data_IF_304083285187
#
_entry.id   IF_304083285187
#
_cell.length_a   1.000
_cell.length_b   1.000
_cell.length_c   1.000
_cell.angle_alpha   90.00
_cell.angle_beta   90.00
_cell.angle_gamma   90.00
#
_symmetry.space_group_name_H-M   'P 1'
#
loop_
_entity.id
_entity.type
_entity.pdbx_description
1 polymer ?
#
# COMPACT_ATOMS: atom_id res chain seq x y z
N UNK A 1 58.25 10.52 35.76
CA UNK A 1 57.96 9.39 34.58
C UNK A 1 56.36 9.65 34.00
N UNK A 2 55.56 9.92 32.86
CA UNK A 2 54.50 9.84 31.96
C UNK A 2 54.41 8.15 32.25
N UNK A 3 53.11 7.69 32.49
CA UNK A 3 53.08 6.03 31.71
C UNK A 3 52.46 6.36 30.64
N UNK A 4 53.54 5.00 30.27
CA UNK A 4 53.57 4.84 28.55
C UNK A 4 52.23 4.09 28.33
N UNK A 5 51.18 4.26 27.54
CA UNK A 5 49.81 3.88 27.42
C UNK A 5 49.90 2.77 26.43
N UNK A 6 49.58 1.57 26.95
CA UNK A 6 49.47 0.23 25.62
C UNK A 6 49.55 0.64 24.62
N UNK A 7 50.01 0.14 23.25
CA UNK A 7 49.86 0.35 22.07
C UNK A 7 48.31 0.15 21.41
N UNK A 8 48.10 -0.84 21.87
CA UNK A 8 46.79 -1.56 22.00
C UNK A 8 45.76 0.32 22.26
N UNK A 9 45.64 0.77 23.09
CA UNK A 9 44.87 1.38 23.33
C UNK A 9 44.70 2.97 22.68
N UNK A 10 46.43 3.52 22.57
CA UNK A 10 46.54 4.41 21.61
C UNK A 10 46.12 3.91 19.81
N UNK A 11 45.56 2.74 19.77
CA UNK A 11 45.43 2.20 18.35
C UNK A 11 43.86 2.18 18.16
N UNK A 12 43.10 2.18 19.38
CA UNK A 12 41.87 2.35 19.93
C UNK A 12 41.65 3.84 20.17
N UNK A 13 42.24 4.77 20.31
CA UNK A 13 42.29 6.15 20.75
C UNK A 13 42.15 7.10 18.72
N UNK A 14 43.05 6.06 18.36
CA UNK A 14 42.98 6.88 17.53
C UNK A 14 41.77 6.62 16.30
N UNK A 15 41.13 5.00 16.43
CA UNK A 15 40.49 4.15 15.55
C UNK A 15 38.71 5.58 15.81
N UNK A 16 38.79 5.65 17.33
CA UNK A 16 37.50 6.40 18.19
C UNK A 16 38.11 7.80 17.16
N UNK A 17 39.04 8.40 17.46
CA UNK A 17 39.34 9.46 16.92
C UNK A 17 38.98 9.77 15.15
N UNK A 18 39.44 8.87 14.78
CA UNK A 18 38.83 8.72 12.90
C UNK A 18 37.31 8.44 12.66
N UNK A 19 36.91 8.06 13.35
CA UNK A 19 35.24 7.96 13.46
C UNK A 19 34.40 8.72 13.82
N UNK A 20 35.05 9.69 14.95
CA UNK A 20 34.16 11.03 15.19
C UNK A 20 34.51 11.93 13.93
N UNK A 21 35.68 11.62 13.63
CA UNK A 21 36.16 12.75 11.89
C UNK A 21 35.67 12.69 10.99
N UNK A 22 35.03 11.38 10.76
CA UNK A 22 34.10 10.71 9.72
C UNK A 22 33.02 10.90 9.93
N UNK A 23 32.23 11.28 11.15
CA UNK A 23 31.06 11.40 11.76
C UNK A 23 30.76 13.48 11.36
N UNK A 24 31.89 14.08 11.13
CA UNK A 24 32.37 15.26 11.03
C UNK A 24 31.86 15.81 9.80
N UNK A 25 32.10 14.65 8.65
CA UNK A 25 31.44 15.07 7.23
C UNK A 25 30.17 15.04 6.87
N UNK A 26 29.53 16.09 6.68
CA UNK A 26 28.73 16.04 5.78
C UNK A 26 28.65 15.62 4.42
N UNK A 27 27.48 15.25 3.49
CA UNK A 27 28.13 15.31 2.19
C UNK A 27 27.55 17.51 1.79
N UNK A 28 28.52 17.87 0.92
CA UNK A 28 27.73 19.16 0.65
C UNK A 28 27.03 18.63 -0.81
N UNK A 29 25.55 19.40 -0.72
CA UNK A 29 24.96 19.77 -1.72
C UNK A 29 26.02 20.59 -2.89
N UNK A 30 26.20 19.97 -4.08
CA UNK A 30 26.54 21.09 -5.28
C UNK A 30 25.61 21.86 -5.43
N UNK A 31 26.56 23.79 -5.48
CA UNK A 31 25.95 24.70 -5.17
C UNK A 31 26.01 25.04 -7.10
N UNK A 32 25.38 24.79 -8.12
CA UNK A 32 25.46 25.35 -9.14
C UNK A 32 23.87 25.32 -10.09
N UNK A 33 23.64 25.97 -10.94
CA UNK A 33 22.30 26.24 -11.78
C UNK A 33 21.03 26.17 -11.27
N UNK A 34 21.02 27.45 -10.96
CA UNK A 34 19.90 28.41 -11.34
C UNK A 34 18.35 27.58 -11.72
N UNK A 35 17.83 28.48 -12.06
CA UNK A 35 16.07 28.46 -13.03
C UNK A 35 16.08 27.73 -13.82
N UNK A 36 14.84 26.87 -13.92
CA UNK A 36 14.08 26.68 -14.98
C UNK A 36 13.11 25.58 -14.88
N UNK A 37 11.54 25.58 -15.28
CA UNK A 37 10.56 24.58 -14.64
C UNK A 37 10.03 23.60 -16.42
N UNK A 38 9.16 22.69 -15.68
CA UNK A 38 8.72 21.74 -16.91
C UNK A 38 9.32 20.68 -17.43
N UNK A 39 8.89 19.88 -16.48
CA UNK A 39 7.87 18.57 -16.89
C UNK A 39 8.81 17.64 -18.40
N UNK A 40 9.08 16.27 -17.42
CA UNK A 40 8.95 15.14 -18.55
C UNK A 40 9.70 14.23 -19.26
N UNK A 41 10.04 12.95 -18.95
CA UNK A 41 10.53 11.64 -19.80
C UNK A 41 12.35 11.17 -19.73
N UNK A 42 12.52 10.34 -18.84
CA UNK A 42 12.67 9.01 -19.10
C UNK A 42 14.62 9.15 -19.66
N UNK A 43 15.63 8.70 -18.78
CA UNK A 43 16.14 7.49 -19.55
C UNK A 43 17.09 6.83 -17.98
N UNK A 44 17.58 5.67 -18.14
CA UNK A 44 18.30 4.85 -17.04
C UNK A 44 19.80 4.44 -17.13
N UNK A 45 20.26 4.61 -16.17
CA UNK A 45 22.01 3.92 -15.69
C UNK A 45 22.20 4.17 -13.94
N UNK A 46 22.65 3.56 -13.34
CA UNK A 46 23.72 2.33 -12.92
C UNK A 46 24.98 3.10 -12.93
N UNK A 47 25.49 3.28 -11.58
CA UNK A 47 26.93 2.75 -11.17
C UNK A 47 27.30 1.49 -10.65
N UNK A 48 28.06 1.21 -10.42
CA UNK A 48 29.32 -0.08 -10.25
C UNK A 48 29.64 -0.33 -9.15
N UNK A 49 29.18 -1.80 -8.28
CA UNK A 49 30.55 -2.17 -7.20
C UNK A 49 31.41 -2.66 -7.75
N UNK A 50 33.06 -2.04 -7.31
CA UNK A 50 34.00 -3.09 -7.57
C UNK A 50 34.25 -4.12 -6.22
N UNK A 51 34.73 -4.93 -6.69
CA UNK A 51 34.74 -6.45 -5.62
C UNK A 51 35.89 -6.03 -4.71
N UNK A 52 36.72 -7.17 -3.92
CA UNK A 52 37.85 -7.53 -4.15
C UNK A 52 37.75 -9.19 -4.93
N UNK A 53 38.59 -9.69 -6.02
CA UNK A 53 38.61 -10.62 -6.42
C UNK A 53 39.83 -11.72 -5.32
N UNK A 54 39.74 -12.98 -6.13
CA UNK A 54 40.26 -14.22 -5.27
C UNK A 54 40.20 -15.20 -5.31
N UNK A 55 40.43 -16.12 -6.40
CA UNK A 55 40.40 -17.03 -6.62
C UNK A 55 41.22 -17.70 -7.81
N UNK A 56 41.94 -18.16 -7.86
CA UNK A 56 42.85 -18.93 -8.63
C UNK A 56 41.95 -19.91 -9.23
N UNK A 57 41.87 -19.78 -11.39
CA UNK A 57 42.26 -20.77 -11.63
C UNK A 57 43.29 -21.49 -12.22
N UNK A 58 43.33 -22.60 -12.05
CA UNK A 58 44.68 -23.95 -12.45
C UNK A 58 44.27 -23.81 -13.95
N UNK A 59 44.93 -23.54 -14.60
CA UNK A 59 44.86 -23.70 -16.73
C UNK A 59 45.79 -25.49 -16.45
N UNK A 60 45.28 -25.97 -17.23
CA UNK A 60 46.31 -27.25 -17.27
C UNK A 60 46.33 -27.27 -19.11
N UNK A 61 47.43 -27.61 -19.59
CA UNK A 61 47.88 -27.50 -21.32
C UNK A 61 48.14 -29.11 -22.07
N UNK A 62 48.52 -29.19 -23.19
CA UNK A 62 49.47 -30.40 -23.46
C UNK A 62 48.03 -30.99 -24.07
N UNK A 63 47.74 -31.19 -25.53
CA UNK A 63 48.22 -30.67 -26.48
C UNK A 63 49.46 -31.70 -27.33
N UNK A 64 49.14 -32.57 -27.76
CA UNK A 64 49.90 -33.16 -29.40
C UNK A 64 48.79 -34.47 -29.97
N UNK A 65 47.99 -34.16 -31.54
CA UNK A 65 49.10 -34.22 -32.59
C UNK A 65 49.87 -35.67 -32.81
N UNK A 66 49.64 -36.60 -33.95
CA UNK A 66 48.82 -36.24 -35.53
C UNK A 66 48.23 -37.46 -35.43
N UNK A 67 48.36 -38.52 -36.99
CA UNK A 67 48.59 -38.44 -38.02
C UNK A 67 47.92 -39.10 -38.81
N UNK A 68 46.37 -38.77 -39.97
CA UNK A 68 45.94 -39.30 -41.00
C UNK A 68 45.34 -40.62 -40.90
N UNK A 69 44.41 -41.48 -41.69
CA UNK A 69 44.37 -41.75 -42.99
C UNK A 69 42.27 -41.66 -42.88
N UNK A 70 41.96 -40.76 -43.77
CA UNK A 70 41.91 -40.92 -45.52
C UNK A 70 40.90 -41.96 -45.80
N UNK A 71 39.68 -41.58 -45.92
CA UNK A 71 39.17 -42.75 -47.32
C UNK A 71 37.78 -41.37 -47.32
N UNK A 72 37.56 -41.52 -49.05
CA UNK A 72 36.54 -40.63 -49.41
C UNK A 72 35.24 -41.36 -49.99
N UNK A 73 33.83 -40.90 -49.90
CA UNK A 73 32.97 -40.86 -50.99
C UNK A 73 32.09 -39.92 -50.98
N UNK A 74 31.44 -39.44 -52.11
CA UNK A 74 30.12 -38.23 -52.14
C UNK A 74 29.56 -39.23 -53.25
N UNK A 75 28.38 -38.81 -53.25
CA UNK A 75 27.50 -38.94 -54.28
C UNK A 75 26.41 -38.60 -53.53
N UNK A 76 25.37 -37.52 -54.52
CA UNK A 76 24.22 -37.38 -54.77
C UNK A 76 23.13 -38.38 -55.19
N UNK A 77 22.04 -38.89 -54.90
CA UNK A 77 20.94 -38.08 -55.58
C UNK A 77 19.55 -38.30 -55.22
N UNK A 78 18.35 -37.82 -55.77
CA UNK A 78 17.50 -38.01 -55.96
C UNK A 78 16.78 -38.23 -57.35
N UNK A 79 15.37 -38.77 -57.50
CA UNK A 79 14.33 -38.38 -57.27
C UNK A 79 12.89 -39.53 -57.46
N UNK A 80 11.76 -38.67 -56.81
CA UNK A 80 10.43 -39.27 -57.15
C UNK A 80 9.72 -40.51 -57.24
N UNK A 81 8.91 -40.71 -56.61
CA UNK A 81 7.36 -41.73 -56.89
C UNK A 81 6.28 -40.98 -55.83
N UNK A 82 4.90 -41.15 -56.68
CA UNK A 82 4.08 -40.47 -56.10
C UNK A 82 2.41 -41.15 -55.80
N UNK A 83 1.70 -41.15 -54.45
CA UNK A 83 0.66 -41.72 -54.57
C UNK A 83 0.40 -43.46 -54.71
N UNK A 84 -0.02 -43.77 -53.48
CA UNK A 84 -1.84 -44.25 -53.77
C UNK A 84 -2.03 -44.75 -51.98
N UNK A 85 -3.06 -44.37 -52.11
CA UNK A 85 -4.01 -45.10 -50.13
C UNK A 85 -4.54 -45.92 -50.15
N UNK A 86 -4.16 -46.54 -48.52
CA UNK A 86 -5.09 -47.50 -47.98
C UNK A 86 -4.55 -49.25 -47.59
N UNK A 87 -3.57 -49.17 -46.41
CA UNK A 87 -4.38 -49.34 -45.02
C UNK A 87 -5.61 -50.29 -44.73
N UNK A 88 -4.83 -51.52 -44.04
CA UNK A 88 -3.84 -52.11 -43.23
C UNK A 88 -3.39 -53.55 -42.87
N UNK A 89 -1.93 -53.58 -42.47
CA UNK A 89 -1.88 -54.42 -41.64
C UNK A 89 -0.64 -54.09 -40.70
N UNK A 90 -0.40 -54.63 -39.71
CA UNK A 90 1.05 -54.90 -38.80
C UNK A 90 2.55 -56.52 -39.73
N UNK A 91 3.24 -56.60 -39.02
CA UNK A 91 4.76 -57.30 -38.94
C UNK A 91 5.09 -57.07 -40.61
N UNK A 92 5.73 -56.56 -41.00
CA UNK A 92 7.39 -56.63 -41.45
C UNK A 92 7.92 -55.24 -40.84
N UNK A 93 8.74 -55.94 -39.66
CA UNK A 93 10.01 -55.24 -39.40
C UNK A 93 11.19 -54.83 -39.86
N UNK A 94 11.45 -53.72 -40.17
CA UNK A 94 12.50 -52.98 -40.86
C UNK A 94 13.59 -53.44 -40.16
N UNK A 95 14.52 -53.67 -40.55
CA UNK A 95 16.15 -54.03 -40.24
C UNK A 95 16.51 -52.41 -39.46
N UNK A 96 16.24 -51.47 -39.62
CA UNK A 96 16.19 -50.14 -39.31
C UNK A 96 15.82 -49.85 -37.87
N UNK A 97 14.35 -50.40 -38.01
CA UNK A 97 13.48 -49.96 -36.54
C UNK A 97 14.41 -51.06 -35.44
N UNK A 98 14.94 -52.24 -35.54
CA UNK A 98 15.59 -53.23 -35.08
C UNK A 98 16.82 -52.36 -34.43
N UNK A 99 17.51 -51.91 -35.45
CA UNK A 99 18.97 -51.34 -34.82
C UNK A 99 19.03 -50.14 -33.90
N UNK A 100 17.71 -49.09 -34.40
CA UNK A 100 17.32 -47.95 -33.30
C UNK A 100 16.63 -48.12 -32.13
N UNK A 101 16.20 -49.92 -32.13
CA UNK A 101 15.75 -49.92 -30.83
C UNK A 101 16.90 -51.12 -30.06
N UNK A 102 17.94 -51.01 -30.93
CA UNK A 102 19.26 -51.75 -29.90
C UNK A 102 19.82 -50.36 -29.65
N UNK A 103 20.19 -49.63 -29.92
CA UNK A 103 20.86 -48.13 -29.74
C UNK A 103 20.09 -47.51 -28.85
N UNK A 104 18.74 -47.99 -28.48
CA UNK A 104 17.60 -47.03 -27.48
C UNK A 104 18.22 -47.89 -25.95
N UNK A 105 17.91 -49.46 -25.88
CA UNK A 105 18.78 -50.10 -25.15
C UNK A 105 20.12 -50.20 -24.57
N UNK A 106 20.87 -49.88 -25.63
CA UNK A 106 22.53 -49.48 -25.23
C UNK A 106 22.75 -48.14 -24.69
N UNK A 107 21.29 -47.09 -24.50
CA UNK A 107 21.43 -45.93 -24.04
C UNK A 107 20.81 -46.22 -22.77
N UNK A 108 19.52 -46.65 -22.54
CA UNK A 108 18.75 -46.88 -21.35
C UNK A 108 19.81 -47.78 -20.66
N UNK A 109 20.41 -48.93 -20.79
CA UNK A 109 21.55 -49.60 -20.33
C UNK A 109 22.41 -49.12 -19.48
N UNK A 110 23.22 -48.08 -20.51
CA UNK A 110 23.80 -46.87 -19.93
C UNK A 110 23.63 -46.30 -18.37
N UNK A 111 22.56 -45.74 -19.02
CA UNK A 111 21.95 -44.64 -18.16
C UNK A 111 21.71 -45.22 -16.60
N UNK A 112 21.09 -46.46 -16.76
CA UNK A 112 20.38 -47.59 -15.77
C UNK A 112 21.68 -47.79 -14.99
N UNK A 113 23.05 -48.27 -15.50
CA UNK A 113 24.14 -48.45 -14.85
C UNK A 113 24.50 -46.94 -14.06
N UNK A 114 24.60 -45.60 -14.81
CA UNK A 114 24.73 -44.48 -13.99
C UNK A 114 24.40 -44.29 -12.86
N UNK A 115 22.84 -44.48 -12.90
CA UNK A 115 21.90 -44.44 -11.62
C UNK A 115 22.36 -45.64 -10.52
N UNK A 116 22.74 -46.79 -11.40
CA UNK A 116 23.24 -48.21 -10.12
C UNK A 116 24.52 -47.58 -9.56
N UNK A 117 25.33 -47.07 -10.28
CA UNK A 117 26.43 -46.17 -9.40
C UNK A 117 26.30 -45.43 -8.97
N UNK A 118 25.48 -44.08 -9.16
CA UNK A 118 25.06 -42.80 -8.50
C UNK A 118 24.03 -43.81 -6.71
N UNK A 119 23.17 -44.58 -7.34
CA UNK A 119 22.66 -45.43 -5.86
C UNK A 119 23.57 -46.08 -5.56
N UNK A 120 24.31 -47.07 -5.73
CA UNK A 120 25.75 -47.54 -4.97
C UNK A 120 26.85 -46.58 -4.39
N UNK A 121 26.81 -45.39 -4.18
CA UNK A 121 27.55 -44.37 -4.31
C UNK A 121 26.69 -43.47 -2.60
N UNK A 122 25.25 -42.95 -3.11
CA UNK A 122 24.69 -42.59 -2.51
C UNK A 122 24.14 -43.20 -1.18
N UNK A 123 24.29 -45.30 -1.30
CA UNK A 123 24.09 -45.47 -0.30
C UNK A 123 25.38 -45.96 0.76
N UNK A 124 26.65 -45.72 0.07
CA UNK A 124 28.12 -45.81 1.11
C UNK A 124 28.11 -44.34 1.94
N UNK A 125 27.52 -43.40 1.02
CA UNK A 125 27.68 -41.98 1.77
C UNK A 125 26.81 -41.65 2.74
N UNK A 126 27.26 -40.73 4.13
CA UNK A 126 26.34 -40.68 4.73
C UNK A 126 25.61 -39.17 4.03
N UNK A 127 24.56 -39.09 3.69
CA UNK A 127 24.01 -38.40 3.46
C UNK A 127 23.60 -37.29 4.44
N UNK A 128 24.64 -36.42 5.03
CA UNK A 128 24.18 -35.81 6.30
C UNK A 128 23.90 -33.97 5.81
N UNK A 129 24.12 -33.61 4.68
CA UNK A 129 24.37 -32.25 4.15
C UNK A 129 22.82 -31.86 3.52
N UNK A 130 22.40 -32.83 2.72
CA UNK A 130 21.23 -32.55 2.04
C UNK A 130 19.93 -32.79 3.02
N UNK A 131 20.08 -33.31 4.47
CA UNK A 131 19.44 -33.34 5.05
C UNK A 131 18.59 -32.44 6.01
N UNK A 132 19.67 -31.46 5.93
CA UNK A 132 19.28 -29.85 6.86
C UNK A 132 18.80 -29.60 5.32
N UNK A 133 19.36 -29.41 4.64
CA UNK A 133 19.48 -28.20 3.55
C UNK A 133 18.42 -28.24 2.73
N UNK A 134 17.67 -29.30 2.38
CA UNK A 134 16.41 -29.73 1.63
C UNK A 134 14.80 -29.08 2.65
N UNK A 135 15.18 -29.31 3.43
CA UNK A 135 14.34 -29.04 4.96
C UNK A 135 13.85 -27.19 5.31
N UNK A 136 15.23 -26.63 5.26
CA UNK A 136 15.40 -25.77 5.33
C UNK A 136 15.00 -25.08 4.10
N UNK A 137 15.48 -25.44 2.74
CA UNK A 137 14.48 -25.10 1.52
C UNK A 137 13.34 -25.29 1.29
N UNK A 138 12.43 -26.09 1.57
CA UNK A 138 11.26 -26.31 1.41
C UNK A 138 10.35 -25.51 2.36
N UNK A 139 10.96 -25.62 3.60
CA UNK A 139 10.37 -24.31 4.61
C UNK A 139 10.61 -22.96 4.11
N UNK A 140 11.76 -22.50 3.89
CA UNK A 140 12.10 -21.05 3.34
C UNK A 140 10.93 -20.81 1.81
N UNK A 141 10.29 -21.77 0.79
CA UNK A 141 9.64 -21.86 -0.12
C UNK A 141 8.45 -21.61 0.21
N UNK A 142 8.14 -22.65 1.59
CA UNK A 142 6.43 -22.36 2.16
C UNK A 142 6.34 -20.99 2.69
N UNK A 143 7.93 -20.39 3.48
CA UNK A 143 7.28 -19.05 3.72
C UNK A 143 7.27 -18.58 2.52
N UNK A 144 7.92 -18.42 1.60
CA UNK A 144 8.03 -17.53 0.49
C UNK A 144 6.82 -17.54 0.00
N UNK A 145 6.09 -18.42 -0.03
CA UNK A 145 4.46 -18.55 -0.92
C UNK A 145 3.74 -18.37 -0.26
N UNK A 146 3.38 -18.10 1.12
CA UNK A 146 2.77 -17.49 2.35
C UNK A 146 2.46 -16.26 2.04
N UNK A 147 3.97 -15.88 1.86
CA UNK A 147 3.88 -14.35 1.92
C UNK A 147 3.88 -13.29 0.40
N UNK A 148 4.02 -14.48 -0.70
CA UNK A 148 3.23 -13.98 -2.06
C UNK A 148 1.65 -13.98 -1.43
N UNK A 149 0.66 -15.19 -0.96
CA UNK A 149 -0.47 -15.58 -1.04
C UNK A 149 -0.90 -14.18 -0.30
N UNK A 150 -0.18 -14.06 0.51
CA UNK A 150 -0.51 -12.56 1.71
C UNK A 150 -0.23 -11.23 0.74
N UNK A 151 0.72 -11.29 -0.16
CA UNK A 151 0.72 -9.83 -1.01
C UNK A 151 0.11 -9.80 -1.72
N UNK A 152 -0.42 -11.13 -2.27
CA UNK A 152 -1.63 -11.19 -3.53
C UNK A 152 -3.33 -10.74 -2.58
N UNK A 153 -3.19 -11.05 -1.32
CA UNK A 153 -4.97 -10.20 -0.98
C UNK A 153 -4.22 -8.76 -0.23
N UNK A 154 -2.91 -9.05 0.11
CA UNK A 154 -3.32 -7.40 1.21
C UNK A 154 -2.57 -5.86 -0.50
N UNK A 155 -2.03 -6.57 -1.50
CA UNK A 155 -1.83 -5.70 -2.56
C UNK A 155 -3.23 -4.92 -3.08
N UNK A 156 -4.52 -5.49 -3.22
CA UNK A 156 -5.81 -5.07 -3.92
C UNK A 156 -5.84 -4.42 -2.43
N UNK A 157 -5.92 -4.38 -0.99
CA UNK A 157 -6.86 -3.81 0.04
C UNK A 157 -6.37 -2.49 0.66
N UNK A 158 -4.56 -2.49 0.35
CA UNK A 158 -3.83 -1.65 0.39
C UNK A 158 -4.30 -0.77 -0.59
N UNK A 159 -4.81 -0.65 -1.91
CA UNK A 159 -4.84 -0.26 -2.88
C UNK A 159 -6.09 0.43 -2.73
N UNK A 160 -7.18 -0.42 -2.27
CA UNK A 160 -8.81 0.43 -1.65
C UNK A 160 -8.24 1.26 -0.80
N UNK A 161 -7.48 1.44 0.16
CA UNK A 161 -7.19 2.06 1.20
C UNK A 161 -7.06 3.42 0.59
N UNK A 162 -5.69 3.57 0.25
CA UNK A 162 -4.97 4.69 -0.50
C UNK A 162 -6.19 5.51 -1.44
N UNK A 163 -6.95 4.35 -1.97
CA UNK A 163 -7.94 4.95 -3.70
C UNK A 163 -8.97 5.66 -2.18
N UNK A 164 -9.63 5.10 -1.34
CA UNK A 164 -10.85 5.78 0.03
C UNK A 164 -9.59 7.40 0.48
N UNK A 165 -8.51 7.21 0.82
CA UNK A 165 -7.90 8.27 1.23
C UNK A 165 -7.65 9.45 0.10
N UNK A 166 -7.31 8.91 -0.77
CA UNK A 166 -6.54 9.76 -2.36
C UNK A 166 -7.97 10.38 -2.50
N UNK A 167 -9.54 9.98 -2.57
CA UNK A 167 -10.79 10.92 -2.64
C UNK A 167 -11.13 11.01 -1.85
N UNK A 168 -10.93 11.24 -0.78
CA UNK A 168 -11.44 11.77 0.46
C UNK A 168 -10.02 13.22 0.59
N UNK A 169 -8.79 13.01 0.34
CA UNK A 169 -8.31 14.43 -0.36
C UNK A 169 -8.79 15.34 -1.76
N UNK A 170 -8.78 14.69 -2.72
CA UNK A 170 -9.31 15.48 -4.07
C UNK A 170 -10.93 15.75 -4.07
N UNK A 171 -11.72 15.72 -3.08
CA UNK A 171 -12.86 16.06 -2.67
C UNK A 171 -12.80 17.12 -1.77
N UNK A 172 -11.35 17.38 -0.63
CA UNK A 172 -11.16 18.45 -0.30
C UNK A 172 -10.60 19.38 -1.52
N UNK A 173 -9.56 18.81 -2.12
CA UNK A 173 -8.91 20.05 -2.85
C UNK A 173 -9.76 20.49 -4.19
N UNK A 174 -10.34 19.71 -4.47
CA UNK A 174 -11.92 20.04 -5.71
C UNK A 174 -12.52 21.13 -4.63
N UNK A 175 -12.76 21.20 -4.35
CA UNK A 175 -14.18 22.45 -2.95
C UNK A 175 -12.94 23.46 -3.30
N UNK A 176 -12.01 23.51 -2.39
CA UNK A 176 -10.94 24.22 -2.70
C UNK A 176 -10.86 24.93 -3.55
N UNK A 177 -10.34 24.25 -4.78
CA UNK A 177 -10.19 24.49 -6.16
C UNK A 177 -11.23 25.70 -6.73
N UNK A 178 -12.82 24.89 -6.47
CA UNK A 178 -14.09 26.01 -6.42
C UNK A 178 -14.24 26.97 -6.19
N UNK A 179 -13.60 27.09 -4.41
CA UNK A 179 -13.72 28.30 -3.97
C UNK A 179 -12.58 29.32 -4.42
N UNK A 180 -11.48 28.90 -5.00
CA UNK A 180 -10.20 29.96 -5.30
C UNK A 180 -11.03 30.53 -7.11
N UNK A 181 -11.71 29.40 -7.35
CA UNK A 181 -12.03 29.51 -9.08
C UNK A 181 -13.16 31.13 -9.25
N UNK A 182 -14.03 30.98 -7.73
CA UNK A 182 -14.94 31.46 -7.63
C UNK A 182 -14.55 32.99 -7.16
N UNK A 183 -13.62 33.05 -6.20
CA UNK A 183 -12.97 34.31 -5.24
C UNK A 183 -12.11 35.03 -6.62
N UNK A 184 -11.07 34.30 -7.29
CA UNK A 184 -10.84 34.80 -8.35
C UNK A 184 -11.63 35.27 -9.42
N UNK A 185 -12.73 34.93 -10.36
CA UNK A 185 -13.74 35.63 -10.74
C UNK A 185 -14.54 36.99 -10.24
N UNK A 186 -14.71 36.83 -8.78
CA UNK A 186 -15.40 37.63 -8.42
C UNK A 186 -14.43 38.93 -8.21
N UNK A 187 -13.14 38.82 -7.94
CA UNK A 187 -12.50 39.48 -7.61
C UNK A 187 -12.20 40.10 -8.82
N UNK A 188 -11.20 39.45 -10.23
CA UNK A 188 -11.15 39.84 -11.43
C UNK A 188 -12.01 40.55 -12.01
N UNK A 189 -13.25 40.22 -12.23
CA UNK A 189 -14.53 40.73 -12.97
C UNK A 189 -15.30 42.22 -12.39
N UNK A 190 -14.75 41.99 -10.72
CA UNK A 190 -15.58 43.02 -9.71
C UNK A 190 -15.87 44.90 -10.96
N UNK A 191 -15.33 45.22 -11.36
CA UNK A 191 -14.90 45.80 -12.24
C UNK A 191 -16.26 46.49 -13.63
N UNK A 192 -16.42 44.78 -13.66
CA UNK A 192 -16.75 44.45 -15.16
C UNK A 192 -18.81 44.19 -15.00
N UNK A 193 -19.44 44.41 -16.02
CA UNK A 193 -20.86 44.11 -16.27
C UNK A 193 -20.63 42.49 -16.99
N UNK A 194 -20.33 41.62 -16.01
CA UNK A 194 -20.86 40.60 -16.76
C UNK A 194 -22.06 40.09 -16.96
N UNK A 195 -21.76 39.08 -18.55
CA UNK A 195 -23.10 38.50 -18.94
C UNK A 195 -23.75 37.78 -18.52
N UNK A 196 -25.18 37.57 -18.86
CA UNK A 196 -26.23 36.80 -18.32
C UNK A 196 -26.20 35.82 -18.37
N UNK A 197 -24.95 34.99 -19.54
CA UNK A 197 -24.64 33.75 -19.69
C UNK A 197 -23.41 33.15 -17.95
N UNK A 198 -22.10 34.48 -18.07
CA UNK A 198 -20.98 34.27 -17.06
C UNK A 198 -21.89 34.45 -16.11
N UNK A 199 -23.14 35.37 -15.21
CA UNK A 199 -23.97 35.26 -14.06
C UNK A 199 -24.42 34.02 -13.60
N UNK A 200 -25.10 33.42 -14.91
CA UNK A 200 -25.07 31.53 -14.39
C UNK A 200 -24.46 31.04 -14.27
N UNK A 201 -22.90 30.69 -14.84
CA UNK A 201 -22.29 30.15 -14.42
C UNK A 201 -21.49 30.37 -13.00
N UNK A 202 -21.23 31.48 -12.86
CA UNK A 202 -20.82 32.08 -11.54
C UNK A 202 -21.99 31.84 -10.20
N UNK A 203 -23.38 31.61 -10.76
CA UNK A 203 -24.05 30.97 -9.44
C UNK A 203 -24.09 29.93 -9.72
N UNK A 204 -23.81 29.00 -11.02
CA UNK A 204 -23.61 27.56 -11.14
C UNK A 204 -22.57 26.74 -9.99
N UNK A 205 -21.64 27.64 -10.59
CA UNK A 205 -20.51 27.60 -8.91
C UNK A 205 -20.45 27.74 -7.80
N UNK A 206 -21.20 28.49 -7.72
CA UNK A 206 -21.54 28.89 -6.19
C UNK A 206 -22.87 27.88 -5.88
N UNK A 207 -23.53 27.75 -6.42
CA UNK A 207 -24.60 26.69 -5.71
C UNK A 207 -24.16 25.32 -5.65
N UNK A 208 -23.21 24.75 -6.65
CA UNK A 208 -22.29 23.39 -6.61
C UNK A 208 -21.31 23.64 -5.52
N UNK A 209 -20.77 24.38 -5.29
CA UNK A 209 -19.41 24.53 -4.03
C UNK A 209 -20.73 24.14 -2.67
N UNK A 210 -22.14 25.04 -2.86
CA UNK A 210 -22.74 25.35 -1.00
C UNK A 210 -23.57 23.91 -1.17
N UNK A 211 -23.67 22.98 -2.05
CA UNK A 211 -24.62 21.77 -2.19
C UNK A 211 -22.92 20.98 -1.81
N UNK A 212 -21.90 21.16 -1.98
CA UNK A 212 -21.17 19.79 -1.51
C UNK A 212 -20.28 20.65 -0.46
N UNK A 213 -20.56 21.44 0.39
CA UNK A 213 -20.10 21.80 1.61
C UNK A 213 -21.71 21.46 2.93
N UNK A 214 -22.76 21.36 2.11
CA UNK A 214 -24.07 21.13 3.37
C UNK A 214 -23.85 19.54 3.34
N UNK A 215 -23.70 19.12 2.03
CA UNK A 215 -23.55 17.28 1.70
C UNK A 215 -22.20 17.04 2.93
N UNK A 216 -20.93 17.58 2.99
CA UNK A 216 -20.11 17.84 4.12
C UNK A 216 -21.00 17.55 6.02
N UNK A 217 -21.44 18.67 5.64
CA UNK A 217 -22.40 19.10 7.03
C UNK A 217 -22.75 18.06 7.49
N UNK A 218 -23.85 17.67 6.35
CA UNK A 218 -25.02 16.29 6.97
C UNK A 218 -24.18 15.00 7.19
N UNK A 219 -23.05 14.92 6.76
CA UNK A 219 -22.46 13.58 6.52
C UNK A 219 -21.57 14.01 8.20
N UNK A 220 -21.45 15.18 8.57
CA UNK A 220 -20.99 15.10 9.92
C UNK A 220 -21.90 15.19 11.20
N UNK A 221 -23.38 16.14 10.86
CA UNK A 221 -24.09 15.69 11.91
C UNK A 221 -24.80 13.72 12.27
N UNK A 222 -24.96 13.40 10.79
CA UNK A 222 -24.82 12.04 11.24
C UNK A 222 -24.22 11.02 11.62
N UNK A 223 -22.65 11.74 11.73
CA UNK A 223 -21.89 10.84 12.54
C UNK A 223 -22.20 11.00 13.72
N UNK A 224 -22.05 12.89 14.27
CA UNK A 224 -22.91 13.25 15.62
C UNK A 224 -23.93 12.72 16.23
N UNK A 225 -25.17 12.44 15.51
CA UNK A 225 -26.39 11.50 15.76
C UNK A 225 -26.30 10.20 15.85
N UNK A 226 -25.08 9.54 15.26
CA UNK A 226 -24.78 8.25 15.28
C UNK A 226 -23.49 7.79 16.78
N UNK A 227 -22.78 8.71 17.26
CA UNK A 227 -22.62 8.98 18.12
C UNK A 227 -23.50 9.16 19.22
N UNK A 228 -24.20 10.05 19.51
CA UNK A 228 -25.35 10.22 20.61
C UNK A 228 -26.20 9.19 20.58
N UNK A 229 -26.49 8.53 19.40
CA UNK A 229 -27.91 7.75 19.72
C UNK A 229 -27.17 6.19 20.40
N UNK A 230 -27.69 5.93 21.39
CA UNK A 230 -27.61 4.38 21.93
C UNK A 230 -27.03 3.03 21.59
N UNK A 231 -26.07 2.53 21.47
CA UNK A 231 -25.66 1.42 20.78
C UNK A 231 -25.67 0.16 21.82
N UNK A 232 -25.96 -0.31 21.39
CA UNK A 232 -26.54 -2.18 22.39
C UNK A 232 -25.68 -2.43 21.88
N UNK A 233 -24.63 -2.65 22.52
CA UNK A 233 -23.22 -3.90 22.40
C UNK A 233 -23.53 -4.90 22.12
N UNK A 234 -23.08 -5.18 21.25
CA UNK A 234 -23.24 -7.15 20.77
C UNK A 234 -21.93 -7.74 21.47
N UNK A 235 -23.42 -8.92 21.77
CA UNK A 235 -22.62 -10.13 22.94
C UNK A 235 -21.40 -11.08 22.27
N UNK A 236 -20.31 -10.27 21.63
CA UNK A 236 -19.47 -11.21 21.40
C UNK A 236 -18.40 -11.41 21.98
N UNK A 237 -17.64 -12.51 22.34
CA UNK A 237 -16.76 -13.26 22.92
C UNK A 237 -15.60 -12.99 23.56
N UNK A 238 -15.19 -11.68 22.97
CA UNK A 238 -14.42 -10.94 22.86
C UNK A 238 -14.93 -9.23 23.59
N UNK A 239 -15.16 -9.23 24.70
CA UNK A 239 -16.08 -8.22 25.41
C UNK A 239 -15.05 -6.63 24.85
N UNK A 240 -14.95 -6.49 23.76
CA UNK A 240 -14.38 -5.04 23.53
C UNK A 240 -15.52 -4.09 23.35
N UNK A 241 -15.32 -3.57 25.03
CA UNK A 241 -16.43 -2.68 25.22
C UNK A 241 -15.73 -1.57 24.26
N UNK A 242 -16.70 -0.80 23.56
CA UNK A 242 -16.58 0.22 22.73
C UNK A 242 -16.08 1.87 23.40
N UNK A 243 -14.64 2.08 23.34
CA UNK A 243 -14.33 2.79 24.23
C UNK A 243 -14.59 4.12 23.75
N UNK A 244 -15.56 4.64 23.48
CA UNK A 244 -16.71 5.73 22.72
C UNK A 244 -17.38 6.72 22.96
N UNK A 245 -16.40 6.89 24.90
CA UNK A 245 -16.50 8.61 24.81
C UNK A 245 -15.14 9.46 24.62
N UNK A 246 -15.72 9.41 23.66
CA UNK A 246 -15.00 10.36 22.70
C UNK A 246 -15.08 11.70 22.80
N UNK A 247 -14.75 12.43 23.96
CA UNK A 247 -14.31 13.69 25.07
C UNK A 247 -14.35 14.86 23.67
N UNK A 248 -15.43 15.87 23.25
CA UNK A 248 -15.13 16.60 22.14
C UNK A 248 -13.92 17.33 22.01
N UNK A 249 -13.32 17.33 21.33
CA UNK A 249 -11.92 17.76 21.31
C UNK A 249 -12.19 19.25 20.77
N UNK A 250 -12.47 20.54 21.89
CA UNK A 250 -12.07 21.94 22.00
C UNK A 250 -10.89 22.23 22.02
N UNK A 251 -10.45 22.76 21.38
CA UNK A 251 -8.44 23.38 20.92
C UNK A 251 -7.83 23.15 21.94
N UNK A 252 -8.83 23.50 22.85
CA UNK A 252 -7.80 23.86 24.11
C UNK A 252 -7.13 23.28 25.09
N UNK A 253 -7.33 21.47 24.70
CA UNK A 253 -6.99 20.59 25.49
C UNK A 253 -5.41 20.63 25.56
N UNK A 254 -4.44 21.39 25.79
CA UNK A 254 -2.96 21.46 25.26
C UNK A 254 -2.50 22.34 26.14
N UNK A 255 -2.66 23.23 26.63
CA UNK A 255 -2.02 23.99 27.58
C UNK A 255 -1.43 23.08 29.34
N UNK A 256 -0.34 23.69 29.54
CA UNK A 256 -0.13 22.86 30.90
C UNK A 256 -1.01 23.45 32.09
N UNK A 257 -1.74 22.96 32.63
CA UNK A 257 -2.74 22.95 33.72
C UNK A 257 -4.34 22.88 33.05
N UNK A 258 -4.76 22.70 32.06
CA UNK A 258 -5.86 22.79 31.81
C UNK A 258 -6.99 21.79 32.90
N UNK A 259 -6.35 20.72 32.85
CA UNK A 259 -6.96 19.90 33.62
C UNK A 259 -7.41 20.59 34.91
N UNK A 260 -6.28 20.96 35.41
CA UNK A 260 -6.50 21.32 36.71
C UNK A 260 -7.44 23.22 36.80
N UNK A 261 -7.57 23.50 35.40
CA UNK A 261 -8.12 24.89 35.55
C UNK A 261 -9.70 24.41 35.00
N UNK A 262 -10.46 23.46 34.37
CA UNK A 262 -11.33 22.87 33.88
C UNK A 262 -11.77 22.26 35.09
N UNK A 263 -10.95 21.44 36.68
CA UNK A 263 -11.31 21.09 38.10
C UNK A 263 -11.70 22.10 38.67
N UNK A 264 -11.02 23.42 38.55
CA UNK A 264 -11.55 24.91 38.81
C UNK A 264 -12.79 25.24 38.58
N UNK A 265 -12.84 25.75 37.27
CA UNK A 265 -14.07 26.05 36.70
C UNK A 265 -15.16 25.28 37.13
N UNK A 266 -15.37 23.64 36.79
CA UNK A 266 -16.59 23.07 37.46
C UNK A 266 -17.10 22.87 38.78
N UNK A 267 -16.16 23.12 39.41
CA UNK A 267 -15.88 23.31 41.25
C UNK A 267 -16.64 24.49 41.61
N UNK A 268 -16.21 25.33 40.97
CA UNK A 268 -16.44 27.20 40.65
C UNK A 268 -18.05 27.13 40.11
N UNK A 269 -17.80 26.16 39.25
CA UNK A 269 -19.39 26.43 38.16
C UNK A 269 -20.73 25.84 39.04
N UNK A 270 -20.20 24.83 39.70
CA UNK A 270 -21.47 23.90 40.67
C UNK A 270 -21.46 24.76 41.86
N UNK A 271 -20.14 25.71 42.60
CA UNK A 271 -20.84 25.98 44.28
C UNK A 271 -21.24 27.43 43.66
N UNK A 272 -21.33 28.41 42.64
CA UNK A 272 -22.05 29.54 41.70
C UNK A 272 -23.28 29.13 41.36
N UNK A 273 -23.65 27.66 41.52
CA UNK A 273 -25.52 27.84 41.38
C UNK A 273 -26.24 28.52 42.13
N UNK A 274 -26.48 29.73 41.53
CA UNK A 274 -27.23 30.66 42.24
C UNK A 274 -28.98 29.91 41.54
N UNK A 275 -29.79 30.10 43.18
CA UNK A 275 -30.78 29.65 43.25
C UNK A 275 -31.98 30.86 43.67
N UNK A 276 -32.95 31.06 42.62
CA UNK A 276 -33.73 31.87 43.11
C UNK A 276 -34.85 32.28 41.60
N UNK A 277 -36.42 32.88 42.23
CA UNK A 277 -37.10 33.16 41.28
C UNK A 277 -36.60 34.64 40.54
N UNK A 278 -35.76 35.20 40.98
CA UNK A 278 -35.90 36.80 40.48
C UNK A 278 -34.56 36.81 39.13
N UNK A 279 -33.64 35.39 38.62
CA UNK A 279 -33.16 35.02 37.33
C UNK A 279 -33.70 34.14 36.60
N UNK A 280 -35.27 33.52 37.37
CA UNK A 280 -35.61 32.56 36.27
C UNK A 280 -36.15 32.67 34.75
N UNK A 281 -36.49 34.17 34.63
CA UNK A 281 -36.77 34.66 33.20
C UNK A 281 -35.77 34.96 32.77
N UNK A 282 -34.45 35.17 33.16
CA UNK A 282 -33.25 35.10 32.21
C UNK A 282 -32.87 33.53 31.62
N UNK A 283 -32.28 32.84 32.85
CA UNK A 283 -32.42 31.05 32.91
C UNK A 283 -33.28 30.21 31.70
N UNK A 284 -34.73 30.66 32.14
CA UNK A 284 -35.44 30.68 31.16
C UNK A 284 -36.04 31.56 30.37
N UNK A 285 -35.64 32.18 29.13
CA UNK A 285 -36.50 32.88 28.57
C UNK A 285 -37.68 31.98 28.09
N UNK A 286 -38.67 32.99 28.40
CA UNK A 286 -40.17 32.18 28.24
C UNK A 286 -40.27 31.89 26.09
N UNK A 287 -40.31 30.53 25.93
CA UNK A 287 -40.56 30.03 24.71
C UNK A 287 -41.77 30.55 24.34
N UNK A 288 -42.06 31.60 23.58
CA UNK A 288 -42.98 32.19 22.58
C UNK A 288 -43.69 30.83 22.13
N UNK A 289 -44.38 29.57 22.62
CA UNK A 289 -45.06 29.32 21.66
C UNK A 289 -46.28 29.74 20.92
N UNK A 290 -45.82 29.70 19.82
CA UNK A 290 -47.34 30.49 18.65
C UNK A 290 -47.88 29.34 18.70
N UNK A 291 -49.22 28.56 19.28
CA UNK A 291 -49.99 28.04 18.85
C UNK A 291 -50.58 27.72 17.98
N UNK A 292 -50.08 27.48 16.68
CA UNK A 292 -50.65 26.79 15.55
C UNK A 292 -51.73 26.11 15.75
N UNK A 293 -53.19 26.42 15.90
CA UNK A 293 -54.21 25.90 15.84
C UNK A 293 -54.23 26.32 14.52
N UNK A 294 -54.70 25.19 13.68
CA UNK A 294 -55.17 25.12 12.41
C UNK A 294 -56.73 25.21 12.53
N UNK A 295 -57.02 26.21 11.97
CA UNK A 295 -58.31 26.63 12.07
C UNK A 295 -59.79 25.91 11.47
N UNK A 296 -59.17 25.40 10.57
CA UNK A 296 -59.47 24.22 10.09
C UNK A 296 -59.92 22.69 11.01
N UNK A 297 -59.05 22.44 11.68
CA UNK A 297 -59.48 21.35 12.87
C UNK A 297 -60.59 21.75 13.89
N UNK A 298 -60.71 22.85 13.80
CA UNK A 298 -61.53 23.81 15.15
C UNK A 298 -63.18 22.96 15.17
N UNK A 299 -63.39 22.25 16.03
CA UNK A 299 -64.29 21.56 16.74
C UNK A 299 -65.58 22.77 16.24
N UNK A 300 -66.06 23.11 15.71
CA UNK A 300 -67.55 24.34 15.75
C UNK A 300 -68.32 23.48 16.70
N UNK A 301 -68.71 23.10 17.73
CA UNK A 301 -69.55 23.06 18.92
C UNK A 301 -71.08 24.30 18.61
N UNK A 302 -72.17 23.00 18.33
CA UNK A 302 -73.41 23.75 17.44
C UNK A 302 -74.02 24.52 18.85
N UNK A 303 -73.46 26.12 19.29
CA UNK A 303 -73.55 26.73 19.64
C UNK A 303 -76.16 26.33 20.02
N UNK A 304 -76.50 26.21 21.16
CA UNK A 304 -77.62 25.91 21.76
C UNK A 304 -78.44 27.18 21.17
N UNK A 305 -79.29 26.42 20.15
CA UNK A 305 -80.50 27.30 19.70
C UNK A 305 -81.33 27.78 21.00
N UNK A 306 -81.06 29.34 21.34
CA UNK A 306 -81.75 29.66 21.94
C UNK A 306 -83.54 30.18 21.30
N UNK A 307 -84.54 29.13 21.58
CA UNK A 307 -85.78 29.67 21.09
C UNK A 307 -86.51 30.67 21.45
N UNK A 308 -86.59 31.89 21.29
CA UNK A 308 -87.66 33.01 21.50
C UNK A 308 -87.96 33.29 22.82
#
# INVERSE_FOLDING_TARGET
QMPQERPARLAEQQALALQQKNRSYTLLEDSDDEETGKAARSSKRHHPSQGPEGKQQKRHKHLRQRKEEEEDKDSDEKPSGEDTERIPEEESEDEWDRSERERLQDLEERDAFAERIKRKDKEKTRNILERSDKKAYEEAQKRLKMVEEDKKFMIPELRKKSRWEYLAKREKDKIEDLEAEIADEEYLFSEQELTALEQQELEYKRKVRDLAKQYKQAGEQEKMEKHNRYYMPEESRSKKIPDRYEEPQAEDHMAPRDEQRRWEEDHIGAAALRFGARDANQRHPRKNYEYVLEDDEMIQFVNAVQMR
#
